data_IF_302177309294
#
_entry.id   IF_302177309294
#
_cell.length_a   1.000
_cell.length_b   1.000
_cell.length_c   1.000
_cell.angle_alpha   90.00
_cell.angle_beta   90.00
_cell.angle_gamma   90.00
#
_symmetry.space_group_name_H-M   'P 1'
#
loop_
_entity.id
_entity.type
_entity.pdbx_description
1 polymer ?
#
# COMPACT_ATOMS: atom_id res chain seq x y z
N UNK A 1 27.29 -55.37 76.02
CA UNK A 1 27.70 -55.48 75.52
C UNK A 1 28.06 -54.74 74.55
N UNK A 2 29.60 -53.91 74.33
CA UNK A 2 30.09 -53.09 73.36
C UNK A 2 29.21 -53.02 71.63
N UNK A 3 28.73 -51.84 71.40
CA UNK A 3 29.15 -51.73 69.92
C UNK A 3 28.56 -50.33 69.86
N UNK A 4 29.33 -48.74 69.71
CA UNK A 4 29.73 -48.05 69.14
C UNK A 4 29.49 -47.76 67.92
N UNK A 5 28.37 -47.06 66.79
CA UNK A 5 28.67 -46.51 65.77
C UNK A 5 28.44 -44.70 65.98
N UNK A 6 29.68 -44.46 64.56
CA UNK A 6 29.89 -42.68 64.84
C UNK A 6 28.97 -42.18 63.71
N UNK A 7 29.19 -41.26 64.39
CA UNK A 7 28.04 -39.89 63.62
C UNK A 7 28.94 -39.91 62.49
N UNK A 8 28.39 -39.65 61.15
CA UNK A 8 29.40 -38.79 60.17
C UNK A 8 28.42 -37.88 59.49
N UNK A 9 28.79 -36.59 59.23
CA UNK A 9 28.37 -35.33 59.28
C UNK A 9 27.71 -35.26 57.87
N UNK A 10 26.80 -34.92 57.64
CA UNK A 10 26.16 -34.40 56.47
C UNK A 10 26.48 -32.95 56.24
N UNK A 11 27.18 -32.97 55.80
CA UNK A 11 27.69 -31.37 55.51
C UNK A 11 28.30 -30.79 53.75
N UNK A 12 28.55 -32.02 53.32
CA UNK A 12 29.14 -31.43 51.52
C UNK A 12 28.56 -31.87 50.22
N UNK A 13 27.82 -32.50 50.35
CA UNK A 13 26.83 -32.73 49.01
C UNK A 13 25.24 -31.96 48.53
N UNK A 14 25.29 -31.12 49.22
CA UNK A 14 24.37 -29.67 48.70
C UNK A 14 24.98 -28.45 47.49
N UNK A 15 26.59 -28.35 47.96
CA UNK A 15 26.74 -27.13 46.58
C UNK A 15 27.45 -27.94 45.22
N UNK A 16 27.27 -29.07 45.28
CA UNK A 16 27.87 -29.44 43.80
C UNK A 16 26.35 -28.97 42.79
N UNK A 17 25.66 -29.40 43.16
CA UNK A 17 23.74 -29.42 42.69
C UNK A 17 22.99 -27.85 42.05
N UNK A 18 23.64 -27.15 42.90
CA UNK A 18 23.24 -25.75 43.00
C UNK A 18 23.99 -24.69 41.86
N UNK A 19 25.65 -25.00 41.78
CA UNK A 19 26.32 -24.56 40.92
C UNK A 19 26.08 -25.34 39.52
N UNK A 20 26.00 -26.38 39.05
CA UNK A 20 25.57 -27.05 37.35
C UNK A 20 24.16 -26.08 38.06
N UNK A 21 23.62 -26.51 38.62
CA UNK A 21 21.60 -26.02 37.94
C UNK A 21 22.29 -24.22 37.46
N UNK A 22 22.74 -22.92 38.35
CA UNK A 22 22.98 -22.00 37.72
C UNK A 22 24.08 -21.82 36.41
N UNK A 23 25.05 -22.73 35.94
CA UNK A 23 25.52 -22.54 34.88
C UNK A 23 24.23 -23.19 33.74
N UNK A 24 23.77 -23.86 33.77
CA UNK A 24 22.70 -24.50 33.04
C UNK A 24 21.87 -22.75 32.63
N UNK A 25 21.28 -22.29 33.74
CA UNK A 25 20.19 -21.17 32.88
C UNK A 25 20.91 -19.88 32.68
N UNK A 26 22.52 -20.27 32.91
CA UNK A 26 23.51 -19.12 32.31
C UNK A 26 23.61 -19.31 30.75
N UNK A 27 23.76 -20.61 30.28
CA UNK A 27 23.75 -21.26 29.09
C UNK A 27 22.28 -21.28 28.09
N UNK A 28 21.47 -21.31 28.84
CA UNK A 28 20.11 -21.40 27.96
C UNK A 28 19.58 -19.73 27.90
N UNK A 29 20.08 -18.69 28.54
CA UNK A 29 19.97 -17.52 28.58
C UNK A 29 20.87 -16.74 27.21
N UNK A 30 21.85 -17.22 27.12
CA UNK A 30 23.14 -16.76 25.96
C UNK A 30 22.86 -17.15 24.82
N UNK A 31 21.45 -18.17 24.22
CA UNK A 31 21.37 -18.73 22.66
C UNK A 31 20.17 -18.16 22.27
N UNK A 32 19.04 -17.29 23.19
CA UNK A 32 17.76 -16.55 22.93
C UNK A 32 18.37 -15.40 21.81
N UNK A 33 19.27 -14.76 21.33
CA UNK A 33 19.80 -13.38 20.61
C UNK A 33 20.22 -13.68 19.40
N UNK A 34 20.43 -15.19 18.92
CA UNK A 34 20.73 -15.16 17.41
C UNK A 34 18.81 -15.21 17.17
N UNK A 35 18.56 -13.96 16.76
CA UNK A 35 17.49 -13.40 16.28
C UNK A 35 17.70 -14.00 14.44
N UNK A 36 16.33 -15.33 14.41
CA UNK A 36 15.99 -15.41 13.09
C UNK A 36 15.87 -14.46 12.57
N UNK A 37 16.80 -13.98 11.67
CA UNK A 37 16.80 -12.89 10.93
C UNK A 37 16.07 -13.75 9.81
N UNK A 38 14.81 -13.79 9.65
CA UNK A 38 14.04 -14.24 8.41
C UNK A 38 14.49 -13.68 7.34
N UNK A 39 14.63 -13.86 6.40
CA UNK A 39 15.75 -13.54 5.39
C UNK A 39 14.36 -12.31 4.91
N UNK A 40 15.34 -11.20 4.74
CA UNK A 40 14.18 -9.98 3.90
C UNK A 40 13.57 -10.24 3.34
N UNK A 41 12.39 -10.39 3.05
CA UNK A 41 10.99 -10.46 1.78
C UNK A 41 11.75 -9.20 0.86
N UNK A 42 12.26 -10.01 -0.28
CA UNK A 42 12.68 -9.77 -1.39
C UNK A 42 11.54 -8.97 -2.02
N UNK A 43 11.57 -7.43 -2.36
CA UNK A 43 10.63 -6.88 -3.08
C UNK A 43 10.99 -7.02 -4.76
N UNK A 44 11.87 -7.11 -5.24
CA UNK A 44 11.91 -6.94 -6.21
C UNK A 44 13.47 -8.15 -6.71
N UNK A 45 13.17 -8.38 -7.64
CA UNK A 45 14.59 -9.20 -8.62
C UNK A 45 15.61 -7.63 -9.56
N UNK A 46 15.22 -7.12 -9.91
CA UNK A 46 15.47 -6.09 -10.76
C UNK A 46 16.70 -4.74 -10.37
N UNK A 47 17.77 -5.19 -10.98
CA UNK A 47 19.07 -4.13 -10.40
C UNK A 47 18.12 -2.65 -10.25
N UNK A 48 17.95 -2.12 -11.30
CA UNK A 48 17.35 -0.81 -11.48
C UNK A 48 15.94 -0.51 -10.52
N UNK A 49 15.20 -1.51 -9.86
CA UNK A 49 14.16 -0.92 -8.70
C UNK A 49 14.83 -1.16 -7.68
N UNK A 50 15.83 -1.75 -7.41
CA UNK A 50 16.89 -2.04 -6.50
C UNK A 50 17.36 -0.40 -5.89
N UNK A 51 18.03 -0.26 -6.87
CA UNK A 51 18.94 1.58 -7.36
C UNK A 51 17.58 2.26 -6.74
N UNK A 52 16.47 2.55 -7.28
CA UNK A 52 15.45 3.24 -7.01
C UNK A 52 14.56 3.03 -5.63
N UNK A 53 15.25 1.60 -5.20
CA UNK A 53 14.46 1.70 -3.77
C UNK A 53 15.58 1.85 -3.13
N UNK A 54 16.82 2.13 -2.85
CA UNK A 54 17.81 2.92 -2.61
C UNK A 54 17.68 4.19 -2.10
N UNK A 55 17.34 4.74 -3.26
CA UNK A 55 17.27 6.31 -3.26
C UNK A 55 15.73 6.52 -2.72
N UNK A 56 15.06 6.17 -2.22
CA UNK A 56 13.85 6.05 -1.75
C UNK A 56 14.52 5.57 -0.11
N UNK A 57 15.26 4.95 -0.05
CA UNK A 57 15.82 4.78 1.75
C UNK A 57 17.03 5.45 1.71
N UNK A 58 16.97 6.54 0.92
CA UNK A 58 17.54 7.70 1.13
C UNK A 58 16.95 9.08 1.94
N UNK A 59 15.82 9.06 1.84
CA UNK A 59 14.58 10.15 1.81
C UNK A 59 13.78 9.78 3.31
N UNK A 60 13.63 10.95 3.95
CA UNK A 60 12.66 11.16 4.82
C UNK A 60 11.30 10.59 4.56
N UNK A 61 10.53 10.43 3.84
CA UNK A 61 9.12 10.61 3.07
C UNK A 61 9.59 9.16 2.61
N UNK A 62 10.28 8.70 2.08
CA UNK A 62 10.72 7.36 1.74
C UNK A 62 10.74 5.94 2.38
N UNK A 63 11.73 6.56 3.89
CA UNK A 63 12.05 5.39 4.68
C UNK A 63 11.12 4.76 5.49
N UNK A 64 9.81 5.86 6.04
CA UNK A 64 8.58 4.84 6.42
C UNK A 64 8.22 3.52 5.58
N UNK A 65 7.77 4.23 4.26
CA UNK A 65 7.49 4.01 3.28
C UNK A 65 7.78 2.42 2.86
N UNK A 66 9.34 2.68 2.84
CA UNK A 66 10.33 1.31 2.25
C UNK A 66 10.00 0.18 3.81
N UNK A 67 9.90 0.56 5.27
CA UNK A 67 9.75 0.11 6.26
C UNK A 67 8.21 -0.67 6.45
N UNK A 68 7.16 -0.15 5.58
CA UNK A 68 5.92 -0.91 5.70
C UNK A 68 6.00 -1.76 4.53
N UNK A 69 7.19 -1.56 3.36
CA UNK A 69 6.83 -2.89 1.94
C UNK A 69 7.74 -3.75 2.86
N UNK A 70 8.44 -3.78 3.90
CA UNK A 70 9.10 -5.30 4.08
C UNK A 70 7.90 -6.05 5.10
N UNK A 71 7.42 -5.01 5.87
CA UNK A 71 6.70 -5.40 6.86
C UNK A 71 4.93 -5.92 6.28
N UNK A 72 4.87 -5.79 4.99
CA UNK A 72 3.68 -6.31 3.77
C UNK A 72 4.14 -6.18 2.09
N UNK A 73 5.18 -7.11 2.15
CA UNK A 73 6.04 -7.66 1.04
C UNK A 73 4.87 -7.27 -0.20
N UNK A 74 5.19 -6.79 -1.59
CA UNK A 74 4.68 -7.00 -2.61
C UNK A 74 5.74 -7.21 -3.41
N UNK A 75 5.54 -7.61 -4.52
CA UNK A 75 7.12 -7.99 -5.36
C UNK A 75 6.66 -6.73 -6.72
N UNK A 76 7.41 -5.67 -6.84
CA UNK A 76 7.89 -5.05 -8.21
C UNK A 76 8.24 -5.56 -9.39
N UNK A 77 7.99 -5.83 -10.49
CA UNK A 77 8.53 -6.08 -11.41
C UNK A 77 8.59 -4.90 -12.83
N UNK A 78 8.73 -5.41 -13.95
CA UNK A 78 8.65 -4.31 -15.12
C UNK A 78 7.05 -5.07 -16.06
N UNK A 79 6.00 -3.93 -16.15
CA UNK A 79 4.98 -4.74 -17.13
C UNK A 79 5.69 -4.77 -18.23
N UNK A 80 4.76 -5.55 -19.57
CA UNK A 80 4.65 -5.53 -20.60
C UNK A 80 3.66 -4.10 -21.58
N UNK A 81 2.34 -3.93 -20.62
CA UNK A 81 1.73 -3.31 -20.70
C UNK A 81 2.29 -1.75 -21.91
N UNK A 82 1.51 -1.20 -22.80
CA UNK A 82 2.28 -0.18 -23.17
C UNK A 82 1.65 0.88 -22.45
N UNK A 83 2.15 2.41 -22.04
CA UNK A 83 1.62 3.05 -21.46
C UNK A 83 2.05 3.65 -20.48
N UNK A 84 2.18 4.27 -19.40
CA UNK A 84 2.51 5.24 -17.89
C UNK A 84 1.78 4.23 -17.01
N UNK A 85 0.50 3.93 -17.08
CA UNK A 85 -0.13 3.48 -15.80
C UNK A 85 0.28 2.29 -15.05
N UNK A 86 -0.12 2.62 -14.46
CA UNK A 86 0.96 0.98 -13.12
C UNK A 86 -0.66 0.15 -12.74
N UNK A 87 0.05 -1.04 -12.91
CA UNK A 87 -0.99 -2.04 -13.00
C UNK A 87 -0.43 -3.18 -11.37
N UNK A 88 -1.92 -2.83 -10.93
CA UNK A 88 -2.00 -3.66 -9.71
C UNK A 88 -2.68 -5.11 -9.65
N UNK A 89 -1.41 -6.38 -9.53
CA UNK A 89 -2.19 -7.64 -9.33
C UNK A 89 -1.92 -7.78 -8.14
N UNK A 90 -3.11 -7.23 -7.24
CA UNK A 90 -2.57 -7.69 -5.63
C UNK A 90 -3.07 -8.71 -5.47
N UNK A 91 -3.85 -10.09 -6.45
CA UNK A 91 -4.13 -11.05 -5.77
C UNK A 91 -2.61 -12.02 -5.73
N UNK A 92 -2.26 -11.57 -6.91
CA UNK A 92 -1.07 -12.40 -6.80
C UNK A 92 0.75 -11.48 -6.07
N UNK A 93 0.02 -10.71 -5.48
CA UNK A 93 1.37 -9.93 -4.54
C UNK A 93 2.26 -9.27 -5.50
N UNK A 94 1.72 -9.02 -7.00
CA UNK A 94 2.20 -7.76 -7.62
C UNK A 94 2.25 -6.55 -7.92
N UNK A 95 2.66 -5.76 -8.28
CA UNK A 95 3.07 -4.16 -8.97
C UNK A 95 3.59 -4.12 -9.89
N UNK A 96 3.13 -3.71 -11.18
CA UNK A 96 4.15 -3.45 -12.59
C UNK A 96 4.50 -1.91 -12.36
N UNK A 97 5.61 -1.89 -12.76
CA UNK A 97 6.19 -0.44 -13.10
C UNK A 97 6.60 -0.68 -14.81
N UNK A 98 6.28 1.06 -15.50
CA UNK A 98 6.98 1.23 -16.79
C UNK A 98 8.27 0.33 -17.21
N UNK A 99 8.29 -0.13 -17.85
CA UNK A 99 9.62 -0.89 -18.47
C UNK A 99 10.52 0.43 -19.60
N UNK A 100 9.67 1.52 -19.58
CA UNK A 100 10.40 2.42 -20.07
C UNK A 100 11.22 3.46 -19.51
N UNK A 101 11.37 3.48 -18.39
CA UNK A 101 11.39 3.91 -16.83
C UNK A 101 12.76 3.38 -16.61
N UNK A 102 13.31 2.20 -17.29
CA UNK A 102 14.44 1.22 -16.53
C UNK A 102 15.82 2.26 -16.07
N UNK A 103 16.03 3.16 -17.58
CA UNK A 103 16.74 3.78 -17.68
C UNK A 103 17.09 5.05 -16.70
N UNK A 104 16.49 5.35 -16.06
CA UNK A 104 16.33 6.76 -15.23
C UNK A 104 16.00 6.10 -13.45
N UNK A 105 17.40 6.38 -12.83
CA UNK A 105 16.60 5.71 -11.39
C UNK A 105 16.09 6.68 -10.62
N UNK A 106 16.17 8.01 -10.80
CA UNK A 106 15.56 9.14 -10.22
C UNK A 106 13.57 9.08 -10.58
N UNK A 107 13.25 8.55 -11.94
CA UNK A 107 12.18 8.79 -12.53
C UNK A 107 11.44 7.22 -11.70
N UNK A 108 12.14 6.24 -11.83
CA UNK A 108 11.58 4.70 -11.72
C UNK A 108 11.37 5.06 -10.17
N UNK A 109 12.17 6.01 -9.13
CA UNK A 109 11.77 6.10 -7.86
C UNK A 109 10.56 6.67 -7.26
N UNK A 110 10.50 7.78 -8.81
CA UNK A 110 9.05 8.20 -8.59
C UNK A 110 7.72 7.48 -8.74
N UNK A 111 7.99 6.95 -9.95
CA UNK A 111 6.98 5.51 -10.17
C UNK A 111 6.58 4.86 -8.99
N UNK A 112 7.97 4.35 -8.53
CA UNK A 112 7.61 3.61 -7.54
C UNK A 112 7.33 4.18 -5.98
N UNK A 113 7.48 5.27 -6.02
CA UNK A 113 7.07 5.88 -4.99
C UNK A 113 5.40 6.00 -4.77
N UNK A 114 5.00 6.51 -5.30
CA UNK A 114 3.44 6.65 -6.05
C UNK A 114 2.57 5.00 -6.12
N UNK A 115 3.45 4.39 -6.59
CA UNK A 115 2.74 3.15 -6.46
C UNK A 115 2.65 2.40 -5.20
N UNK A 116 4.14 2.64 -4.24
CA UNK A 116 4.40 1.91 -3.31
C UNK A 116 2.96 2.72 -2.45
N UNK A 117 3.08 4.14 -2.31
CA UNK A 117 1.99 4.02 -1.25
C UNK A 117 0.83 4.01 -1.97
N UNK A 118 0.66 4.53 -3.27
CA UNK A 118 -1.42 3.92 -3.02
C UNK A 118 -1.49 2.23 -2.59
N UNK A 119 -0.42 1.28 -3.01
CA UNK A 119 -0.63 0.01 -2.19
C UNK A 119 -0.55 -0.13 -0.73
N UNK A 120 0.71 1.03 0.06
CA UNK A 120 0.08 1.25 1.18
C UNK A 120 -1.08 1.83 1.85
N UNK A 121 -1.83 2.50 1.50
CA UNK A 121 -3.27 3.13 1.22
C UNK A 121 -4.13 2.03 1.33
N UNK A 122 -4.14 1.39 0.10
CA UNK A 122 -5.08 0.14 -0.01
C UNK A 122 -5.19 -0.99 1.22
N UNK A 123 -3.61 -1.64 1.57
CA UNK A 123 -3.57 -2.58 2.25
C UNK A 123 -4.19 -1.85 4.00
N UNK A 124 -4.00 -0.16 3.89
CA UNK A 124 -4.65 -0.14 5.09
C UNK A 124 -5.77 0.23 5.55
N UNK A 125 -6.60 0.47 3.95
CA UNK A 125 -7.68 1.32 3.80
C UNK A 125 -8.61 -0.32 4.49
N UNK A 126 -8.26 -1.20 3.73
CA UNK A 126 -8.99 -2.99 3.66
C UNK A 126 -10.20 -2.82 2.32
N UNK A 127 -9.86 -1.46 1.41
CA UNK A 127 -10.58 -1.74 0.47
C UNK A 127 -10.44 -3.20 -0.39
N UNK A 128 -11.40 -3.49 -1.28
CA UNK A 128 -11.26 -4.26 -2.28
C UNK A 128 -10.26 -4.24 -3.29
N UNK A 129 -10.56 -2.88 -3.75
CA UNK A 129 -10.20 -3.01 -4.90
C UNK A 129 -9.17 -0.67 -4.60
N UNK A 130 -8.68 -0.57 -5.63
CA UNK A 130 -8.08 0.42 -5.73
C UNK A 130 -8.95 1.51 -6.06
N UNK A 131 -8.97 2.88 -5.45
CA UNK A 131 -10.03 3.90 -5.83
C UNK A 131 -9.53 5.01 -6.14
N UNK A 132 -9.78 6.33 -7.03
CA UNK A 132 -9.17 7.39 -7.62
C UNK A 132 -8.62 8.08 -6.60
N UNK A 133 -9.24 8.01 -5.26
CA UNK A 133 -8.74 8.81 -3.99
C UNK A 133 -7.27 8.78 -3.66
N UNK A 134 -6.86 6.92 -3.48
CA UNK A 134 -5.43 6.77 -3.68
C UNK A 134 -4.34 7.27 -4.41
N UNK A 135 -5.14 6.67 -5.66
CA UNK A 135 -4.51 7.42 -7.05
C UNK A 135 -4.00 9.13 -6.10
N UNK A 136 -5.01 10.50 -6.03
CA UNK A 136 -4.77 11.61 -5.85
C UNK A 136 -3.91 11.53 -5.16
N UNK A 137 -3.71 10.96 -3.44
CA UNK A 137 -2.46 11.14 -2.79
C UNK A 137 -1.31 10.40 -2.99
N UNK A 138 -1.50 9.11 -3.77
CA UNK A 138 0.03 8.89 -4.58
C UNK A 138 0.48 9.92 -5.10
N UNK A 139 -0.26 10.68 -6.74
CA UNK A 139 0.38 11.85 -7.04
C UNK A 139 1.39 13.08 -6.09
N UNK A 140 0.26 13.27 -5.08
CA UNK A 140 0.90 13.95 -4.19
C UNK A 140 1.97 13.72 -3.15
N UNK A 141 2.23 12.33 -3.24
CA UNK A 141 3.27 11.45 -2.24
C UNK A 141 4.73 11.68 -3.49
N UNK A 142 4.34 11.17 -4.89
CA UNK A 142 5.60 11.32 -5.98
C UNK A 142 6.09 12.63 -6.07
N UNK A 143 5.29 13.66 -5.93
CA UNK A 143 5.59 15.11 -5.95
C UNK A 143 6.53 15.20 -4.61
N UNK A 144 6.11 14.76 -3.68
CA UNK A 144 7.03 15.25 -1.63
C UNK A 144 8.50 14.61 -2.31
N UNK A 145 8.46 13.35 -3.12
CA UNK A 145 9.40 12.68 -3.33
C UNK A 145 10.85 13.31 -4.60
N UNK A 146 9.89 13.56 -5.62
CA UNK A 146 10.28 14.79 -6.94
C UNK A 146 11.28 15.72 -6.07
N UNK A 147 10.47 16.24 -4.95
CA UNK A 147 11.02 17.62 -4.38
C UNK A 147 12.49 17.36 -3.38
N UNK A 148 12.13 16.28 -2.44
CA UNK A 148 13.09 15.94 -2.14
C UNK A 148 14.47 15.09 -2.52
N UNK A 149 14.54 14.41 -4.23
CA UNK A 149 15.27 13.91 -5.04
C UNK A 149 16.27 15.07 -5.72
N UNK A 150 15.54 16.24 -5.65
CA UNK A 150 16.24 17.39 -6.52
C UNK A 150 15.72 16.80 -7.62
N UNK A 151 15.02 16.88 -8.67
CA UNK A 151 14.33 16.48 -9.66
C UNK A 151 14.65 17.57 -10.26
N UNK A 152 15.20 17.85 -11.77
CA UNK A 152 15.56 18.76 -12.80
C UNK A 152 14.42 18.62 -14.00
N UNK A 153 14.80 20.04 -14.80
CA UNK A 153 13.87 19.82 -15.89
C UNK A 153 14.64 18.90 -17.27
N UNK A 154 15.54 18.95 -16.74
CA UNK A 154 16.96 17.73 -17.39
C UNK A 154 16.82 16.58 -17.35
N UNK A 155 15.91 15.92 -15.71
CA UNK A 155 16.10 14.53 -15.92
C UNK A 155 14.97 13.75 -16.74
N UNK A 156 13.89 14.74 -17.20
CA UNK A 156 13.02 14.07 -18.31
C UNK A 156 13.43 14.60 -19.59
N UNK A 157 13.75 15.43 -20.12
CA UNK A 157 14.27 15.60 -21.48
C UNK A 157 15.09 14.32 -21.78
N UNK A 158 16.02 13.45 -20.84
CA UNK A 158 16.40 12.32 -21.15
C UNK A 158 15.31 11.31 -21.45
N UNK A 159 14.35 11.45 -20.83
CA UNK A 159 13.62 10.61 -21.34
C UNK A 159 12.04 10.81 -21.72
N UNK A 160 11.69 10.32 -22.87
CA UNK A 160 10.31 10.93 -23.83
C UNK A 160 9.30 10.67 -23.39
N UNK A 161 9.15 9.52 -22.56
CA UNK A 161 8.24 8.60 -21.84
C UNK A 161 7.79 9.67 -20.72
N UNK A 162 8.58 9.82 -20.32
CA UNK A 162 8.47 11.20 -18.55
C UNK A 162 7.40 11.91 -18.66
N UNK A 163 6.67 12.67 -19.78
CA UNK A 163 5.71 13.39 -19.83
C UNK A 163 4.96 13.83 -19.09
N UNK A 164 4.43 12.56 -18.54
CA UNK A 164 3.12 12.79 -17.87
C UNK A 164 3.25 12.69 -16.24
N UNK A 165 4.92 11.84 -16.09
CA UNK A 165 5.23 12.36 -14.39
C UNK A 165 6.07 13.93 -14.31
N UNK A 166 6.47 14.56 -15.92
CA UNK A 166 6.74 15.91 -15.47
C UNK A 166 5.70 16.43 -15.58
N UNK A 167 4.59 16.58 -16.32
CA UNK A 167 3.16 17.34 -16.34
C UNK A 167 2.31 17.09 -14.37
N UNK A 168 2.36 16.14 -13.79
CA UNK A 168 2.04 15.43 -12.43
C UNK A 168 2.73 16.17 -11.46
N UNK A 169 3.93 16.50 -11.79
CA UNK A 169 4.77 17.54 -10.78
C UNK A 169 4.91 18.75 -11.12
N UNK A 170 5.20 19.01 -12.41
CA UNK A 170 4.58 20.48 -12.51
C UNK A 170 3.21 21.12 -11.97
N UNK A 171 2.36 20.18 -12.37
CA UNK A 171 1.08 21.02 -11.64
C UNK A 171 1.06 20.80 -9.94
N UNK A 172 1.70 20.20 -9.45
CA UNK A 172 2.05 20.30 -8.20
C UNK A 172 2.69 21.11 -7.61
N UNK A 173 3.70 21.85 -8.55
CA UNK A 173 4.53 22.62 -7.74
C UNK A 173 4.06 23.93 -8.43
N UNK A 174 3.45 24.18 -9.76
CA UNK A 174 2.85 25.34 -10.36
C UNK A 174 1.51 25.87 -9.27
N UNK A 175 0.27 24.97 -9.96
CA UNK A 175 -0.88 25.53 -9.28
C UNK A 175 -1.31 24.85 -7.75
N UNK A 176 -0.18 23.96 -7.14
CA UNK A 176 -0.58 23.23 -6.28
C UNK A 176 -1.08 21.92 -5.91
N UNK A 177 -1.43 21.16 -4.82
CA UNK A 177 -2.16 20.21 -4.55
C UNK A 177 -3.29 19.73 -4.83
N UNK A 178 -4.03 21.00 -4.78
CA UNK A 178 -6.03 20.70 -4.99
C UNK A 178 -5.82 20.24 -6.58
N UNK A 179 -4.95 20.89 -7.70
CA UNK A 179 -4.84 20.81 -8.90
C UNK A 179 -4.13 19.37 -9.39
N UNK A 180 -3.50 18.95 -8.98
CA UNK A 180 -2.35 17.65 -9.03
C UNK A 180 -3.05 16.79 -8.28
N UNK A 181 -3.52 16.68 -7.51
CA UNK A 181 -4.85 16.01 -7.05
C UNK A 181 -6.43 15.80 -8.12
N UNK A 182 -6.85 16.63 -8.71
CA UNK A 182 -7.71 17.00 -9.37
C UNK A 182 -7.28 16.06 -11.00
N UNK A 183 -5.76 16.43 -11.13
CA UNK A 183 -5.20 15.69 -12.27
C UNK A 183 -5.29 14.36 -12.20
N UNK A 184 -4.98 14.00 -11.24
CA UNK A 184 -4.74 12.25 -11.30
C UNK A 184 -6.17 11.38 -10.79
N UNK A 185 -6.94 12.47 -10.21
CA UNK A 185 -8.06 12.18 -10.24
C UNK A 185 -8.77 11.43 -11.47
N UNK A 186 -8.60 12.85 -12.67
CA UNK A 186 -9.49 12.99 -14.22
C UNK A 186 -8.51 11.65 -14.99
N UNK A 187 -7.03 10.99 -14.18
CA UNK A 187 -6.30 10.39 -15.59
C UNK A 187 -7.30 9.25 -14.46
N UNK A 188 -7.56 8.61 -13.43
CA UNK A 188 -7.89 7.70 -12.96
C UNK A 188 -9.27 7.47 -13.05
N UNK A 189 -10.29 7.85 -13.78
CA UNK A 189 -11.68 8.28 -14.00
C UNK A 189 -11.94 7.77 -15.27
N UNK A 190 -10.40 8.04 -16.07
CA UNK A 190 -10.40 7.93 -17.67
C UNK A 190 -10.37 6.74 -18.16
N UNK A 191 -11.28 6.52 -19.42
CA UNK A 191 -11.52 5.30 -20.17
C UNK A 191 -10.43 4.48 -20.50
N UNK A 192 -9.22 3.86 -19.64
CA UNK A 192 -8.28 2.84 -20.39
C UNK A 192 -8.06 1.59 -19.75
N UNK A 193 -8.47 0.59 -19.85
CA UNK A 193 -9.03 -0.98 -19.89
C UNK A 193 -7.43 -1.26 -19.80
N UNK A 194 -6.41 -0.74 -20.64
CA UNK A 194 -5.42 -1.60 -20.34
C UNK A 194 -4.73 -0.76 -18.64
N UNK A 195 -5.30 -0.05 -18.58
CA UNK A 195 -4.57 0.54 -16.58
C UNK A 195 -5.73 -0.08 -15.94
N UNK A 196 -6.80 -0.91 -16.29
CA UNK A 196 -8.18 -1.25 -15.13
C UNK A 196 -8.84 -0.13 -14.50
N UNK A 197 -8.69 1.23 -15.48
CA UNK A 197 -9.65 2.31 -15.42
C UNK A 197 -10.84 2.23 -16.03
N UNK A 198 -12.01 3.17 -15.58
CA UNK A 198 -11.88 3.64 -14.61
C UNK A 198 -12.32 3.35 -13.47
N UNK A 199 -11.54 3.92 -12.81
CA UNK A 199 -11.45 3.42 -10.78
C UNK A 199 -12.70 3.52 -10.44
N UNK A 200 -13.18 3.14 -9.24
CA UNK A 200 -13.89 3.69 -8.35
C UNK A 200 -13.71 4.84 -7.19
N UNK A 201 -14.93 5.69 -6.81
CA UNK A 201 -14.13 6.48 -5.92
C UNK A 201 -15.12 6.60 -4.61
N UNK A 202 -14.36 7.20 -3.74
CA UNK A 202 -15.71 6.93 -2.08
C UNK A 202 -16.61 7.37 -2.44
N UNK A 203 -17.27 8.18 -3.34
CA UNK A 203 -18.48 9.04 -3.60
C UNK A 203 -19.42 7.64 -3.70
N UNK A 204 -18.69 7.00 -4.76
CA UNK A 204 -19.65 5.80 -5.60
C UNK A 204 -19.76 4.48 -4.51
N UNK A 205 -18.48 4.42 -3.73
CA UNK A 205 -18.96 3.86 -2.30
C UNK A 205 -19.76 3.86 -1.39
N UNK A 206 -20.11 5.27 -0.95
CA UNK A 206 -21.19 5.63 -0.43
C UNK A 206 -22.66 5.48 -0.78
N UNK A 207 -22.24 5.57 -2.39
CA UNK A 207 -24.08 5.30 -2.44
C UNK A 207 -24.08 3.96 -2.36
N UNK A 208 -23.29 3.16 -2.87
CA UNK A 208 -23.27 1.52 -2.65
C UNK A 208 -23.42 1.23 -1.39
N UNK A 209 -22.72 1.59 0.06
CA UNK A 209 -23.51 1.47 0.48
C UNK A 209 -24.87 1.70 1.38
N UNK A 210 -25.19 3.10 0.51
CA UNK A 210 -26.57 3.32 1.20
C UNK A 210 -27.55 2.38 0.16
N UNK A 211 -27.01 1.60 -0.76
CA UNK A 211 -28.19 0.69 -1.69
C UNK A 211 -28.01 -0.35 -0.71
N UNK A 212 -26.52 -0.82 -0.28
CA UNK A 212 -26.72 -2.11 0.32
C UNK A 212 -27.48 -2.26 1.68
N UNK A 213 -27.84 -0.77 2.01
CA UNK A 213 -28.91 -0.88 3.61
C UNK A 213 -30.18 -1.02 3.07
N UNK A 214 -30.76 -0.01 1.75
CA UNK A 214 -31.82 -0.47 1.19
C UNK A 214 -31.84 -1.64 1.03
N UNK A 215 -31.04 -2.16 0.59
CA UNK A 215 -31.86 -3.81 -0.22
C UNK A 215 -31.48 -4.95 0.78
N UNK A 216 -31.22 -4.42 2.12
CA UNK A 216 -31.13 -5.39 2.89
C UNK A 216 -32.27 -5.51 4.14
N UNK A 217 -33.02 -3.98 3.65
CA UNK A 217 -34.56 -3.81 4.35
C UNK A 217 -35.68 -4.48 3.34
N UNK A 218 -35.48 -4.27 2.06
CA UNK A 218 -36.23 -4.31 1.03
C UNK A 218 -36.66 -5.76 0.38
N UNK A 219 -35.49 -6.67 0.85
CA UNK A 219 -34.97 -8.45 0.45
C UNK A 219 -34.41 -8.23 -1.04
N UNK A 220 -33.91 -6.74 -1.74
CA UNK A 220 -33.12 -7.39 -2.93
C UNK A 220 -31.40 -7.48 -2.52
N UNK A 221 -31.18 -7.35 -1.41
CA UNK A 221 -29.95 -7.07 -0.92
C UNK A 221 -28.81 -8.35 -1.62
N UNK A 222 -29.24 -9.55 -2.44
CA UNK A 222 -28.56 -11.03 -3.57
C UNK A 222 -28.11 -10.36 -4.85
N UNK A 223 -29.49 -9.62 -4.99
CA UNK A 223 -29.34 -9.18 -6.12
C UNK A 223 -28.50 -7.95 -6.56
N UNK A 224 -28.55 -7.22 -5.53
CA UNK A 224 -27.51 -6.04 -5.93
C UNK A 224 -25.96 -6.12 -5.55
N UNK A 225 -25.91 -7.62 -4.53
CA UNK A 225 -24.45 -8.24 -4.58
C UNK A 225 -23.99 -9.83 -6.48
N UNK A 226 -24.51 -9.67 -6.37
CA UNK A 226 -24.50 -10.27 -7.90
C UNK A 226 -24.13 -8.95 -9.25
N UNK A 227 -25.06 -8.55 -8.66
CA UNK A 227 -24.68 -6.95 -9.93
C UNK A 227 -23.45 -6.28 -9.68
N UNK A 228 -23.24 -6.61 -8.35
CA UNK A 228 -21.69 -5.97 -7.80
C UNK A 228 -20.31 -6.76 -8.68
N UNK A 229 -20.78 -7.94 -8.49
CA UNK A 229 -19.55 -9.08 -9.32
C UNK A 229 -19.75 -8.91 -10.73
N UNK A 230 -20.90 -8.76 -11.19
CA UNK A 230 -21.02 -8.97 -12.84
C UNK A 230 -20.23 -7.37 -12.94
N UNK A 231 -20.31 -6.39 -12.56
CA UNK A 231 -19.48 -5.13 -12.90
C UNK A 231 -18.04 -5.52 -13.02
N UNK A 232 -17.85 -6.45 -11.69
CA UNK A 232 -15.93 -6.92 -11.73
C UNK A 232 -15.59 -7.55 -12.63
N UNK A 233 -16.70 -8.26 -13.08
CA UNK A 233 -16.28 -9.33 -14.37
C UNK A 233 -16.22 -8.27 -15.87
N UNK A 234 -16.92 -7.48 -15.75
CA UNK A 234 -16.96 -6.32 -17.08
C UNK A 234 -16.01 -6.37 -16.57
N UNK A 235 -15.07 -4.95 -15.65
CA UNK A 235 -13.74 -4.60 -15.30
C UNK A 235 -12.82 -5.97 -15.76
N UNK A 236 -13.14 -7.00 -15.75
CA UNK A 236 -11.97 -8.02 -15.46
C UNK A 236 -11.56 -8.08 -14.54
N UNK A 237 -11.72 -7.97 -13.25
CA UNK A 237 -11.49 -8.30 -11.95
C UNK A 237 -11.52 -9.29 -11.52
N UNK A 238 -12.91 -10.07 -11.73
CA UNK A 238 -13.71 -11.29 -11.00
C UNK A 238 -13.67 -11.95 -12.52
N UNK A 239 -13.53 -13.57 -12.51
CA UNK A 239 -13.71 -14.33 -13.53
C UNK A 239 -15.50 -14.33 -13.31
N UNK A 240 -15.99 -15.14 -14.22
CA UNK A 240 -17.87 -15.01 -14.04
C UNK A 240 -18.30 -16.30 -13.31
N UNK A 241 -16.85 -17.34 -13.26
CA UNK A 241 -17.10 -18.57 -12.72
C UNK A 241 -17.21 -18.04 -11.21
N UNK A 242 -16.23 -17.30 -10.75
CA UNK A 242 -16.52 -16.57 -9.56
C UNK A 242 -17.23 -16.23 -9.28
N UNK A 243 -17.75 -14.91 -10.04
CA UNK A 243 -19.10 -14.43 -9.93
C UNK A 243 -19.97 -15.49 -9.27
N UNK A 244 -20.80 -16.38 -9.88
CA UNK A 244 -21.65 -17.38 -9.72
C UNK A 244 -21.40 -18.15 -8.43
N UNK A 245 -19.98 -18.40 -7.96
CA UNK A 245 -19.54 -19.38 -7.38
C UNK A 245 -20.13 -18.28 -5.92
N UNK A 246 -19.91 -17.47 -5.78
CA UNK A 246 -19.90 -16.07 -4.48
C UNK A 246 -21.35 -16.18 -4.44
N UNK A 247 -22.15 -15.74 -5.52
CA UNK A 247 -23.81 -15.96 -5.35
C UNK A 247 -24.32 -17.36 -5.04
N UNK A 248 -23.99 -18.25 -5.63
CA UNK A 248 -24.54 -19.72 -5.07
C UNK A 248 -24.03 -19.90 -3.35
N UNK A 249 -23.09 -19.64 -3.14
CA UNK A 249 -22.24 -19.26 -1.91
C UNK A 249 -23.24 -18.93 -0.62
N UNK A 250 -23.44 -17.80 -1.15
CA UNK A 250 -24.26 -16.46 -0.41
C UNK A 250 -26.19 -17.12 -0.05
N UNK A 251 -26.31 -17.18 -1.14
CA UNK A 251 -27.45 -17.92 -1.07
C UNK A 251 -28.10 -19.41 -1.01
N UNK A 252 -26.90 -20.01 -0.28
CA UNK A 252 -26.87 -21.36 0.43
C UNK A 252 -26.91 -21.26 1.72
N UNK A 253 -26.59 -20.58 2.11
CA UNK A 253 -26.64 -20.32 4.06
C UNK A 253 -27.81 -20.29 4.48
N UNK A 254 -28.18 -20.32 5.70
CA UNK A 254 -29.39 -20.71 6.19
C UNK A 254 -30.13 -19.54 6.61
N UNK A 255 -31.76 -19.56 6.25
CA UNK A 255 -32.05 -18.36 7.26
C UNK A 255 -31.30 -17.25 7.84
N UNK A 256 -31.44 -18.11 9.50
CA UNK A 256 -30.66 -17.20 10.05
C UNK A 256 -29.09 -16.53 9.64
N UNK A 257 -28.38 -17.28 9.68
CA UNK A 257 -26.80 -17.17 9.26
C UNK A 257 -26.88 -16.26 7.65
N UNK A 258 -28.01 -15.80 6.87
CA UNK A 258 -28.56 -14.64 6.18
C UNK A 258 -28.34 -13.51 6.97
N UNK A 259 -29.19 -13.22 7.70
CA UNK A 259 -29.50 -12.19 8.30
C UNK A 259 -28.43 -11.62 8.84
N UNK A 260 -27.28 -12.52 9.85
CA UNK A 260 -26.15 -12.46 10.30
C UNK A 260 -25.52 -11.68 9.31
N UNK A 261 -25.02 -12.42 8.36
CA UNK A 261 -24.25 -12.08 7.02
C UNK A 261 -24.22 -10.79 6.74
N UNK A 262 -26.17 -10.14 6.38
CA UNK A 262 -25.84 -8.93 5.98
C UNK A 262 -25.73 -7.89 7.22
N UNK A 263 -26.07 -8.30 8.10
CA UNK A 263 -25.66 -6.79 9.16
C UNK A 263 -23.44 -7.48 9.22
N UNK A 264 -23.07 -8.09 9.22
CA UNK A 264 -21.47 -8.21 9.08
C UNK A 264 -21.11 -7.79 8.39
N UNK A 265 -21.75 -7.92 6.98
CA UNK A 265 -21.40 -7.43 5.61
C UNK A 265 -21.56 -5.59 5.71
N UNK A 266 -22.61 -5.21 5.85
CA UNK A 266 -22.81 -3.86 6.29
C UNK A 266 -21.77 -3.47 7.00
N UNK A 267 -21.59 -3.20 8.60
CA UNK A 267 -20.87 -3.49 9.40
C UNK A 267 -19.35 -3.13 9.12
N UNK A 268 -18.72 -4.55 8.41
CA UNK A 268 -17.49 -4.16 8.49
C UNK A 268 -17.23 -3.41 6.94
N UNK A 269 -17.90 -3.04 5.96
CA UNK A 269 -17.93 -2.12 4.66
C UNK A 269 -18.09 -0.77 5.15
N UNK A 270 -19.24 -0.67 6.04
CA UNK A 270 -19.08 1.02 6.89
C UNK A 270 -18.22 1.52 7.45
N UNK A 271 -17.30 0.20 8.16
CA UNK A 271 -16.27 0.86 8.91
C UNK A 271 -14.87 0.66 7.66
N UNK A 272 -14.88 -0.25 7.03
CA UNK A 272 -13.88 0.52 6.11
C UNK A 272 -14.29 1.50 5.12
N UNK A 273 -15.27 1.95 4.66
CA UNK A 273 -15.61 3.79 4.03
C UNK A 273 -14.98 4.61 4.98
N UNK A 274 -15.89 4.47 6.52
CA UNK A 274 -15.00 5.18 7.85
C UNK A 274 -13.80 5.88 7.60
N UNK A 275 -12.73 4.30 7.76
CA UNK A 275 -11.79 4.16 7.88
C UNK A 275 -10.82 4.85 6.57
N UNK A 276 -11.22 4.84 5.17
CA UNK A 276 -10.61 5.03 3.95
C UNK A 276 -11.06 6.85 4.00
N UNK A 277 -11.79 6.98 4.41
CA UNK A 277 -12.35 8.79 4.51
C UNK A 277 -11.42 9.25 5.28
N UNK A 278 -11.42 9.00 6.87
CA UNK A 278 -10.28 9.40 7.58
C UNK A 278 -8.68 9.36 7.27
N UNK A 279 -8.52 8.20 6.56
CA UNK A 279 -7.25 7.79 5.96
C UNK A 279 -7.05 9.11 4.99
N UNK A 280 -7.89 9.83 4.13
CA UNK A 280 -7.47 10.42 2.73
C UNK A 280 -7.65 12.00 3.50
N UNK A 281 -8.57 12.06 4.67
CA UNK A 281 -8.81 13.78 5.19
C UNK A 281 -7.66 13.60 6.09
N UNK A 282 -7.07 12.86 6.33
CA UNK A 282 -5.34 13.07 7.43
C UNK A 282 -4.24 13.46 6.39
N UNK A 283 -4.05 12.44 5.33
CA UNK A 283 -3.30 12.87 4.34
C UNK A 283 -3.60 13.95 3.48
N UNK A 284 -4.30 14.43 3.13
CA UNK A 284 -4.63 15.61 2.50
C UNK A 284 -4.04 16.48 3.45
N UNK A 285 -4.09 16.77 5.25
CA UNK A 285 -4.06 17.67 5.81
C UNK A 285 -2.63 17.33 5.78
N UNK A 286 -1.52 16.13 6.03
CA UNK A 286 -0.47 16.12 6.23
C UNK A 286 0.23 16.73 4.87
N UNK A 287 -0.20 16.69 3.80
CA UNK A 287 0.20 17.22 2.47
C UNK A 287 0.22 18.77 2.76
N UNK A 288 -0.41 19.54 2.78
CA UNK A 288 -0.46 20.92 2.62
C UNK A 288 0.48 21.35 3.88
N UNK A 289 0.19 20.36 5.22
CA UNK A 289 1.36 20.86 5.98
C UNK A 289 2.45 20.38 5.54
N UNK A 290 3.12 19.52 4.92
CA UNK A 290 4.26 19.39 4.14
C UNK A 290 4.83 20.78 3.27
N UNK A 291 3.71 21.03 2.63
CA UNK A 291 4.24 21.90 1.51
C UNK A 291 4.15 23.28 2.17
N UNK A 292 3.72 23.28 3.52
CA UNK A 292 4.38 24.87 3.88
C UNK A 292 5.29 24.51 4.95
N UNK A 293 5.94 23.48 5.18
CA UNK A 293 7.56 23.19 5.46
C UNK A 293 8.13 23.20 4.86
N UNK A 294 7.56 22.81 3.17
CA UNK A 294 8.92 22.52 2.42
C UNK A 294 8.69 24.14 1.37
N UNK A 295 7.81 25.17 1.36
CA UNK A 295 7.66 26.45 0.65
C UNK A 295 8.84 26.74 -0.30
N UNK A 296 9.92 26.57 0.07
CA UNK A 296 11.58 27.20 -0.43
C UNK A 296 11.88 25.79 -1.15
N UNK A 297 11.52 25.08 -1.09
CA UNK A 297 12.55 24.00 -2.41
C UNK A 297 11.12 23.76 -3.45
N UNK A 298 9.71 24.01 -2.80
CA UNK A 298 8.62 24.71 -3.76
C UNK A 298 9.20 25.64 -4.60
N UNK A 299 9.30 27.21 -4.30
CA UNK A 299 9.63 27.97 -5.05
C UNK A 299 10.99 27.97 -5.91
N UNK A 300 12.25 27.31 -5.28
CA UNK A 300 13.23 26.62 -6.61
C UNK A 300 12.77 25.68 -7.65
N UNK A 301 11.49 24.79 -6.89
CA UNK A 301 11.26 23.92 -7.85
C UNK A 301 10.73 25.04 -9.16
N UNK A 302 9.79 25.84 -8.80
CA UNK A 302 8.73 26.73 -9.97
C UNK A 302 10.38 27.41 -10.48
N UNK A 303 11.11 27.99 -10.68
CA UNK A 303 11.82 28.59 -10.99
C UNK A 303 13.12 27.67 -11.81
N UNK A 304 13.02 26.49 -11.26
CA UNK A 304 13.97 25.31 -12.26
C UNK A 304 12.66 24.89 -13.36
N UNK A 305 11.50 24.57 -13.05
CA UNK A 305 10.70 24.46 -14.00
C UNK A 305 9.76 25.66 -14.29
N UNK A 306 9.87 26.75 -14.57
CA UNK A 306 9.54 27.88 -15.12
C UNK A 306 8.75 27.66 -16.44
N UNK A 307 9.34 26.83 -17.36
CA UNK A 307 8.97 26.27 -18.78
C UNK A 307 7.56 25.34 -18.57
N UNK A 308 7.67 25.01 -17.52
CA UNK A 308 6.41 23.79 -17.71
C UNK A 308 5.14 24.02 -18.46
N UNK A 309 5.20 23.72 -19.93
CA UNK A 309 3.80 23.69 -20.73
C UNK A 309 2.88 22.56 -19.92
N UNK A 310 2.00 23.43 -19.35
CA UNK A 310 1.06 22.44 -18.84
C UNK A 310 0.24 22.34 -19.85
N UNK A 311 -0.69 20.93 -19.98
CA UNK A 311 -1.58 20.79 -20.76
C UNK A 311 -2.17 22.02 -20.85
N UNK A 312 -3.03 22.32 -21.50
CA UNK A 312 -4.56 22.61 -21.62
C UNK A 312 -5.55 21.96 -21.38
#
# INVERSE_FOLDING_TARGET
MKTTIAEIPISIRLKRTVLTAILGLAVLSLNGCLLNKQPEARLTSEPSIERAFDILGGLPEGKPLLRFLYKKPVRFEYGNTPGFCHKFFLKTGRIFLPKELKDSDKLLALALARTAYIYKLYVTSGLEDVISEEEELGALFQAHIGLEIGLMNADFERNKFAKELKSDFCTYIMDGSKSAALSARTSALSSQPECQRPLDTLQAQRVWLNETRKAINDGTFYRLLYERDLQKVRKGVLSMGDAMNNDAAIRALPTYDIYRYQRVFYDKHSDIFSHMEKLYRDALKSDEAWRQANRTGIDRAREEFSTCNLPE
#
